data_IF_373144386528
#
_entry.id   IF_373144386528
#
_cell.length_a   1.000
_cell.length_b   1.000
_cell.length_c   1.000
_cell.angle_alpha   90.00
_cell.angle_beta   90.00
_cell.angle_gamma   90.00
#
_symmetry.space_group_name_H-M   'P 1'
#
loop_
_entity.id
_entity.type
_entity.pdbx_description
1 polymer ?
#
# COMPACT_ATOMS: atom_id res chain seq x y z
N UNK A 1 13.72 34.95 61.31
CA UNK A 1 12.01 35.79 60.95
C UNK A 1 12.62 36.77 61.97
N UNK A 2 12.29 38.20 61.64
CA UNK A 2 12.01 39.22 62.89
C UNK A 2 10.57 40.07 62.64
N UNK A 3 9.78 39.96 63.75
CA UNK A 3 9.19 41.23 63.79
C UNK A 3 9.40 42.48 63.91
N UNK A 4 9.07 43.09 62.85
CA UNK A 4 9.66 44.38 63.31
C UNK A 4 9.05 45.52 64.81
N UNK A 5 9.51 45.97 65.84
CA UNK A 5 9.39 47.00 66.46
C UNK A 5 8.13 48.13 66.15
N UNK A 6 6.83 47.80 66.77
CA UNK A 6 5.82 48.57 66.53
C UNK A 6 4.77 48.21 65.59
N UNK A 7 4.77 46.96 64.77
CA UNK A 7 4.49 45.65 64.09
C UNK A 7 3.86 44.56 65.01
N UNK A 8 2.87 44.20 64.29
CA UNK A 8 2.00 42.85 64.68
C UNK A 8 2.38 41.50 63.78
N UNK A 9 2.95 41.60 62.49
CA UNK A 9 3.18 40.54 61.64
C UNK A 9 4.20 40.91 60.77
N UNK A 10 4.62 39.78 60.37
CA UNK A 10 5.56 39.30 59.33
C UNK A 10 5.44 38.45 58.70
N UNK A 11 5.93 38.08 57.02
CA UNK A 11 5.81 37.23 56.20
C UNK A 11 6.76 36.62 55.76
N UNK A 12 6.47 34.97 55.98
CA UNK A 12 7.37 33.79 55.12
C UNK A 12 6.61 33.82 53.99
N UNK A 13 7.41 34.20 52.80
CA UNK A 13 6.75 33.24 51.10
C UNK A 13 7.51 32.19 51.12
N UNK A 14 6.52 31.03 50.60
CA UNK A 14 7.28 29.89 49.93
C UNK A 14 6.98 30.19 48.40
N UNK A 15 7.87 29.94 47.68
CA UNK A 15 8.14 30.32 46.12
C UNK A 15 7.63 28.39 45.26
N UNK A 16 7.04 27.90 45.55
CA UNK A 16 7.01 26.29 44.28
C UNK A 16 7.95 26.99 43.22
N UNK A 17 8.73 25.96 43.07
CA UNK A 17 9.28 25.31 41.76
C UNK A 17 8.35 24.83 40.37
N UNK A 18 8.29 25.53 39.34
CA UNK A 18 7.87 25.18 38.34
C UNK A 18 8.17 24.04 37.51
N UNK A 19 8.21 23.00 37.32
CA UNK A 19 8.44 21.88 36.51
C UNK A 19 7.62 21.87 34.90
N UNK A 20 7.37 20.62 34.70
CA UNK A 20 7.00 19.92 33.67
C UNK A 20 6.53 18.30 34.07
N UNK A 21 6.47 17.94 35.59
CA UNK A 21 6.62 16.34 36.36
C UNK A 21 4.81 16.55 36.31
N UNK A 22 4.24 15.23 36.25
CA UNK A 22 2.88 15.38 36.38
C UNK A 22 2.86 14.75 38.00
N UNK A 23 2.34 15.49 39.42
CA UNK A 23 2.83 15.02 40.47
C UNK A 23 1.50 15.44 41.29
N UNK A 24 1.44 14.72 42.76
CA UNK A 24 0.02 15.30 43.38
C UNK A 24 0.52 16.48 44.03
N UNK A 25 -0.43 17.18 44.71
CA UNK A 25 -0.54 18.22 45.31
C UNK A 25 0.66 18.15 46.69
N UNK A 26 1.19 18.85 46.55
CA UNK A 26 2.18 18.37 47.69
C UNK A 26 2.00 19.39 49.08
N UNK A 27 2.84 19.51 50.16
CA UNK A 27 2.09 20.12 51.57
C UNK A 27 3.91 20.75 52.04
N UNK A 28 3.35 21.92 52.53
CA UNK A 28 4.77 22.42 53.66
C UNK A 28 4.54 23.02 54.43
N UNK A 29 4.71 22.48 55.33
CA UNK A 29 4.28 22.87 56.94
C UNK A 29 5.37 23.84 57.60
N UNK A 30 4.60 24.84 57.95
CA UNK A 30 5.67 25.36 59.22
C UNK A 30 5.02 25.49 60.41
N UNK A 31 6.43 24.96 61.46
CA UNK A 31 5.90 24.93 62.91
C UNK A 31 7.12 25.82 63.56
N UNK A 32 6.12 26.87 64.59
CA UNK A 32 7.26 27.26 65.40
C UNK A 32 7.61 26.39 66.30
N UNK A 33 8.79 26.65 66.35
CA UNK A 33 9.87 26.34 68.08
C UNK A 33 9.69 27.05 68.92
N UNK A 34 9.68 26.74 69.98
CA UNK A 34 9.89 26.95 71.13
C UNK A 34 11.30 27.60 71.55
N UNK A 35 10.86 28.96 71.79
CA UNK A 35 12.17 29.67 72.38
C UNK A 35 12.18 30.07 74.03
N UNK A 36 12.86 30.91 75.22
CA UNK A 36 13.02 31.15 76.03
C UNK A 36 12.15 32.77 75.61
N UNK A 37 12.70 33.07 74.32
CA UNK A 37 12.08 34.63 74.16
C UNK A 37 10.28 34.48 73.87
N UNK A 38 9.97 33.92 73.86
CA UNK A 38 8.38 34.03 73.70
C UNK A 38 7.55 32.63 73.45
N UNK A 39 6.22 32.39 73.67
CA UNK A 39 5.23 31.18 74.21
C UNK A 39 4.80 31.10 72.95
N UNK A 40 5.18 29.40 72.81
CA UNK A 40 3.89 29.01 71.22
C UNK A 40 2.76 29.18 71.73
N UNK A 41 2.10 29.77 70.64
CA UNK A 41 0.31 29.79 70.78
C UNK A 41 -0.20 28.76 69.98
N UNK A 42 -1.34 28.87 70.07
CA UNK A 42 -2.41 27.79 68.97
C UNK A 42 -3.03 28.62 68.12
N UNK A 43 -3.12 28.13 66.96
CA UNK A 43 -2.08 27.18 66.49
C UNK A 43 -0.71 27.44 66.34
N UNK A 44 0.27 26.53 66.15
CA UNK A 44 1.54 25.97 66.05
C UNK A 44 2.25 25.72 65.06
N UNK A 45 1.66 25.51 63.83
CA UNK A 45 2.03 25.35 63.13
C UNK A 45 1.03 25.68 61.56
N UNK A 46 1.46 25.94 60.64
CA UNK A 46 0.65 26.20 59.55
C UNK A 46 0.83 25.35 58.42
N UNK A 47 -0.29 25.05 57.44
CA UNK A 47 0.11 23.94 56.23
C UNK A 47 0.03 25.32 55.32
N UNK A 48 0.67 24.99 54.19
CA UNK A 48 0.70 25.62 53.05
C UNK A 48 0.59 24.49 51.66
N UNK A 49 -0.36 24.30 51.20
CA UNK A 49 -0.55 22.97 49.58
C UNK A 49 0.03 24.18 48.37
N UNK A 50 0.78 22.86 47.84
CA UNK A 50 1.26 23.61 46.54
C UNK A 50 0.52 22.43 45.16
N UNK A 51 0.25 22.96 44.52
CA UNK A 51 -1.30 22.48 43.48
C UNK A 51 -0.56 22.04 42.55
N UNK A 52 -0.39 20.72 42.02
CA UNK A 52 0.09 20.31 40.46
C UNK A 52 -0.51 21.27 39.79
N UNK A 53 0.31 22.06 38.50
CA UNK A 53 -1.00 22.22 37.10
C UNK A 53 -0.24 21.40 36.11
N UNK A 54 0.52 20.73 35.70
CA UNK A 54 1.39 19.84 35.04
C UNK A 54 0.47 18.81 34.57
N UNK A 55 0.31 18.25 32.87
CA UNK A 55 -0.23 17.52 32.32
C UNK A 55 0.39 16.49 31.41
N UNK A 56 -0.32 15.19 31.47
CA UNK A 56 0.85 14.25 30.78
C UNK A 56 0.67 14.84 29.16
N UNK A 57 1.45 14.12 28.21
CA UNK A 57 1.59 15.08 27.17
C UNK A 57 0.45 14.04 26.16
N UNK A 58 -0.25 14.77 25.18
CA UNK A 58 -1.56 14.35 24.82
C UNK A 58 -0.59 12.68 24.09
N UNK A 59 -1.60 12.54 24.10
CA UNK A 59 -1.16 10.66 23.64
C UNK A 59 -1.61 10.89 22.15
N UNK A 60 -1.06 10.77 21.14
CA UNK A 60 -0.82 10.56 19.68
C UNK A 60 -1.41 8.70 19.27
N UNK A 61 -2.60 9.13 18.42
CA UNK A 61 -3.10 7.86 17.93
C UNK A 61 -1.47 6.96 17.30
N UNK A 62 -1.72 5.27 17.09
CA UNK A 62 -1.32 4.30 16.45
C UNK A 62 -1.65 4.36 15.38
N UNK A 63 -0.89 4.09 13.93
CA UNK A 63 -1.67 3.65 12.79
C UNK A 63 -1.12 2.63 12.48
N UNK A 64 -1.76 1.94 11.59
CA UNK A 64 -0.97 0.21 10.95
C UNK A 64 -1.95 -0.03 9.92
N UNK A 65 -1.57 -0.92 9.30
CA UNK A 65 -2.29 -0.89 7.62
C UNK A 65 -1.93 -2.44 7.81
N UNK A 66 -3.09 -3.38 7.13
CA UNK A 66 -2.87 -4.82 6.40
C UNK A 66 -3.78 -4.62 5.07
N UNK A 67 -3.77 -5.64 4.46
CA UNK A 67 -4.78 -6.31 3.59
C UNK A 67 -5.69 -7.30 4.33
N UNK A 68 -7.18 -6.42 4.20
CA UNK A 68 -8.34 -7.13 4.13
C UNK A 68 -8.69 -8.35 3.64
N UNK A 69 -7.86 -7.71 2.43
CA UNK A 69 -8.16 -8.83 1.13
C UNK A 69 -6.92 -8.39 0.37
N UNK A 70 -6.54 -9.64 0.38
CA UNK A 70 -4.97 -9.19 -0.59
C UNK A 70 -4.61 -9.66 -1.81
N UNK A 71 -5.52 -10.37 -2.78
CA UNK A 71 -6.16 -10.82 -3.13
C UNK A 71 -7.38 -10.01 -4.56
N UNK A 72 -6.75 -9.57 -5.81
CA UNK A 72 -7.52 -9.00 -6.63
C UNK A 72 -7.42 -9.60 -8.23
N UNK A 73 -8.32 -9.46 -8.97
CA UNK A 73 -8.35 -9.92 -10.49
C UNK A 73 -8.65 -9.23 -11.26
N UNK A 74 -8.30 -9.24 -12.63
CA UNK A 74 -9.02 -8.24 -13.68
C UNK A 74 -10.42 -9.32 -14.49
N UNK A 75 -10.20 -10.94 -13.71
CA UNK A 75 -11.08 -11.44 -13.86
C UNK A 75 -12.57 -11.06 -13.25
N UNK A 76 -13.53 -10.13 -13.95
CA UNK A 76 -14.57 -9.96 -12.98
C UNK A 76 -14.34 -8.74 -12.42
N UNK A 77 -15.44 -9.03 -11.51
CA UNK A 77 -15.30 -7.82 -10.61
C UNK A 77 -14.76 -8.17 -9.25
N UNK A 78 -13.53 -8.45 -9.16
CA UNK A 78 -12.77 -8.75 -8.23
C UNK A 78 -11.59 -8.03 -7.55
N UNK A 79 -11.59 -7.04 -6.54
CA UNK A 79 -10.95 -5.95 -5.98
C UNK A 79 -10.42 -6.08 -4.36
N UNK A 80 -8.91 -5.83 -4.05
CA UNK A 80 -8.48 -6.43 -3.19
C UNK A 80 -8.20 -5.10 -2.03
N UNK A 81 -8.42 -4.99 -0.83
CA UNK A 81 -8.92 -4.04 0.10
C UNK A 81 -7.37 -4.22 0.77
N UNK A 82 -6.95 -2.74 1.81
CA UNK A 82 -6.53 -2.17 2.38
C UNK A 82 -7.09 -1.89 3.47
N UNK A 83 -7.15 -2.58 4.44
CA UNK A 83 -7.83 -1.55 6.13
C UNK A 83 -6.15 -0.74 7.08
N UNK A 84 -6.70 0.52 7.05
CA UNK A 84 -6.05 1.13 7.79
C UNK A 84 -6.53 1.34 9.29
N UNK A 85 -5.74 0.84 10.24
CA UNK A 85 -6.47 1.13 11.74
C UNK A 85 -5.61 1.80 12.58
N UNK A 86 -6.51 2.86 13.57
CA UNK A 86 -5.56 3.42 14.80
C UNK A 86 -5.98 3.04 15.46
N UNK A 87 -5.15 3.09 16.83
CA UNK A 87 -5.22 2.98 18.27
C UNK A 87 -5.25 4.28 19.07
N UNK A 88 -5.89 4.55 20.07
CA UNK A 88 -5.81 5.57 20.95
C UNK A 88 -6.90 6.38 20.83
N UNK A 89 -7.10 7.93 21.26
CA UNK A 89 -8.10 8.45 20.68
C UNK A 89 -8.77 8.57 19.45
N UNK A 90 -10.40 8.38 19.46
CA UNK A 90 -10.81 8.00 18.43
C UNK A 90 -12.12 9.65 18.11
N UNK A 91 -11.92 10.90 18.81
CA UNK A 91 -12.44 11.74 19.10
C UNK A 91 -12.64 12.45 18.13
N UNK A 92 -11.41 12.67 17.01
CA UNK A 92 -11.14 13.38 16.44
C UNK A 92 -11.07 12.84 15.17
N UNK A 93 -11.50 12.88 13.65
CA UNK A 93 -11.09 12.28 12.60
C UNK A 93 -9.69 12.87 12.66
N UNK A 94 -9.18 11.43 11.52
CA UNK A 94 -7.85 11.34 11.34
C UNK A 94 -7.50 11.76 9.87
N UNK A 95 -6.70 12.13 9.40
CA UNK A 95 -6.46 12.11 8.09
C UNK A 95 -4.79 11.45 8.23
N UNK A 96 -5.01 10.39 7.14
CA UNK A 96 -3.50 9.70 7.75
C UNK A 96 -2.93 8.96 5.76
N UNK A 97 -1.80 9.86 5.69
CA UNK A 97 -1.14 10.20 4.68
C UNK A 97 -0.75 8.48 4.11
N UNK A 98 -0.51 8.08 2.93
CA UNK A 98 0.43 7.14 2.76
C UNK A 98 0.89 7.04 1.12
N UNK A 99 2.03 6.28 0.97
CA UNK A 99 2.29 6.48 -0.78
C UNK A 99 1.97 4.97 -1.10
N UNK A 100 2.16 4.79 -2.52
CA UNK A 100 1.67 3.63 -3.50
C UNK A 100 2.52 3.09 -3.76
N UNK A 101 3.09 1.88 -4.26
CA UNK A 101 4.10 1.16 -5.10
C UNK A 101 3.74 -0.02 -5.40
N UNK A 102 5.05 -0.82 -6.08
CA UNK A 102 4.35 -1.79 -6.26
C UNK A 102 4.87 -2.25 -8.08
N UNK A 103 4.48 -3.17 -8.49
CA UNK A 103 4.33 -3.16 -10.07
C UNK A 103 3.48 -2.64 -10.58
N UNK A 104 2.13 -2.94 -9.88
CA UNK A 104 1.18 -2.26 -11.23
C UNK A 104 0.60 -0.95 -10.99
N UNK A 105 0.43 0.64 -11.44
CA UNK A 105 0.55 1.50 -11.78
C UNK A 105 -0.71 1.95 -11.35
N UNK A 106 -1.08 3.12 -10.48
CA UNK A 106 -1.81 4.22 -10.44
C UNK A 106 -2.54 4.66 -11.44
N UNK A 107 -3.84 3.93 -11.61
CA UNK A 107 -5.09 4.59 -12.68
C UNK A 107 -4.46 4.09 -14.14
N UNK A 108 -3.63 3.08 -14.00
CA UNK A 108 -3.64 2.28 -15.32
C UNK A 108 -4.33 0.31 -15.30
N UNK A 109 -3.64 -0.02 -14.12
CA UNK A 109 -3.95 -1.28 -13.92
C UNK A 109 -4.82 -1.44 -12.40
N UNK A 110 -4.97 -0.52 -12.01
CA UNK A 110 -6.03 0.10 -10.95
C UNK A 110 -6.49 1.52 -11.03
N UNK A 111 -7.68 1.29 -10.31
CA UNK A 111 -8.76 2.81 -10.73
C UNK A 111 -8.08 3.39 -9.52
N UNK A 112 -7.88 5.02 -10.11
CA UNK A 112 -6.88 6.27 -9.63
C UNK A 112 -6.96 5.98 -7.94
N UNK A 113 -6.48 5.66 -7.22
CA UNK A 113 -6.17 6.05 -5.40
C UNK A 113 -5.23 7.56 -5.88
N UNK A 114 -5.90 7.75 -4.39
CA UNK A 114 -5.46 9.24 -4.22
C UNK A 114 -4.05 8.63 -3.05
N UNK A 115 -3.44 9.69 -2.26
CA UNK A 115 -2.22 9.46 -1.30
C UNK A 115 -2.30 9.87 0.56
N UNK A 116 -4.03 9.81 0.31
CA UNK A 116 -4.70 10.16 1.92
C UNK A 116 -6.08 9.43 2.03
N UNK A 117 -6.28 9.15 3.02
CA UNK A 117 -7.66 8.84 3.61
C UNK A 117 -7.61 9.19 4.79
N UNK A 118 -9.11 9.18 4.97
CA UNK A 118 -9.58 10.08 6.45
C UNK A 118 -10.31 8.94 7.31
N UNK A 119 -9.39 8.62 8.32
CA UNK A 119 -10.91 7.91 9.77
C UNK A 119 -11.58 8.85 10.04
N UNK A 120 -12.52 8.97 10.10
CA UNK A 120 -13.65 9.57 10.93
C UNK A 120 -13.95 9.78 12.28
N UNK A 121 -14.77 10.87 12.69
CA UNK A 121 -14.34 10.99 14.23
C UNK A 121 -15.35 9.59 14.59
N UNK A 122 -14.85 8.83 15.96
CA UNK A 122 -15.42 7.56 16.36
C UNK A 122 -14.99 6.65 16.23
N UNK A 123 -14.56 6.07 14.50
CA UNK A 123 -14.00 5.13 13.75
C UNK A 123 -12.35 4.59 14.25
N UNK A 124 -12.51 3.91 14.05
CA UNK A 124 -11.18 3.01 14.45
C UNK A 124 -10.57 2.56 12.60
N UNK A 125 -11.01 2.65 12.05
CA UNK A 125 -10.61 2.48 11.37
C UNK A 125 -10.74 2.38 9.50
N UNK A 126 -10.82 3.02 8.25
CA UNK A 126 -11.02 3.11 7.00
C UNK A 126 -10.47 2.16 6.13
N UNK A 127 -10.77 2.11 4.93
CA UNK A 127 -10.89 1.16 3.63
C UNK A 127 -10.50 1.93 2.48
N UNK A 128 -8.90 1.36 2.09
CA UNK A 128 -8.70 1.81 0.70
C UNK A 128 -8.72 0.25 -0.11
N UNK A 129 -10.09 0.68 -1.19
CA UNK A 129 -10.15 -0.59 -2.08
C UNK A 129 -9.54 -0.45 -3.31
N UNK A 130 -8.63 -1.63 -3.88
CA UNK A 130 -7.97 -1.64 -4.83
C UNK A 130 -8.53 -2.42 -6.14
N UNK A 131 -9.32 -1.56 -7.01
CA UNK A 131 -9.91 -2.07 -7.98
C UNK A 131 -9.21 -2.21 -9.40
N UNK A 132 -8.75 -3.62 -10.32
CA UNK A 132 -8.48 -3.34 -10.76
C UNK A 132 -8.82 -2.80 -11.94
N UNK A 133 -8.26 -2.74 -13.53
CA UNK A 133 -8.28 -2.47 -14.64
C UNK A 133 -8.45 -3.48 -15.77
N UNK A 134 -9.67 -4.10 -16.00
CA UNK A 134 -9.32 -5.33 -16.92
C UNK A 134 -9.27 -4.64 -18.23
N UNK A 135 -7.99 -5.15 -18.95
CA UNK A 135 -8.08 -4.89 -20.05
C UNK A 135 -7.23 -5.65 -21.67
N UNK A 136 -6.32 -5.64 -22.38
CA UNK A 136 -6.02 -6.67 -23.19
C UNK A 136 -4.56 -6.85 -23.17
N UNK A 137 -3.65 -6.09 -22.45
CA UNK A 137 -2.42 -6.49 -22.46
C UNK A 137 -2.15 -7.83 -21.65
N UNK A 138 -1.15 -8.56 -21.86
CA UNK A 138 -0.03 -9.55 -21.15
C UNK A 138 0.99 -9.15 -20.58
N UNK A 139 0.46 -8.65 -19.18
CA UNK A 139 1.56 -8.31 -17.72
C UNK A 139 2.05 -9.03 -17.04
N UNK A 140 1.40 -10.48 -16.71
CA UNK A 140 1.26 -11.18 -15.70
C UNK A 140 0.89 -10.73 -14.09
N UNK A 141 1.23 -11.56 -13.06
CA UNK A 141 0.73 -11.30 -11.86
C UNK A 141 1.29 -9.90 -11.33
N UNK A 142 0.35 -8.93 -11.22
CA UNK A 142 1.12 -7.60 -10.19
C UNK A 142 0.99 -7.59 -8.92
N UNK A 143 2.09 -6.17 -8.34
CA UNK A 143 1.31 -5.97 -6.99
C UNK A 143 1.10 -4.35 -6.64
N UNK A 144 0.15 -3.99 -5.92
CA UNK A 144 -0.35 -2.60 -5.61
C UNK A 144 0.41 -2.62 -3.83
N UNK A 145 1.17 -1.75 -3.55
CA UNK A 145 2.03 -2.08 -2.13
C UNK A 145 1.30 -0.13 -1.62
N UNK A 146 0.48 -0.56 -0.33
CA UNK A 146 0.15 0.80 0.43
C UNK A 146 1.34 0.57 1.89
N UNK A 147 1.89 1.86 1.74
CA UNK A 147 3.33 2.37 2.78
C UNK A 147 2.18 3.68 3.79
N UNK A 148 2.30 3.19 4.65
CA UNK A 148 2.24 4.40 5.65
C UNK A 148 2.96 5.64 5.88
N UNK A 149 2.40 7.10 5.40
CA UNK A 149 3.54 8.07 5.51
C UNK A 149 3.80 8.82 7.35
N UNK A 150 4.71 8.92 7.68
CA UNK A 150 4.94 9.70 8.92
C UNK A 150 3.85 11.03 8.84
N UNK A 151 3.31 11.27 10.30
CA UNK A 151 2.70 12.73 10.43
C UNK A 151 2.79 12.95 12.29
N UNK A 152 2.99 14.26 12.26
CA UNK A 152 2.63 14.84 14.01
C UNK A 152 1.58 14.40 14.67
N UNK A 153 0.83 13.91 13.48
CA UNK A 153 -1.21 14.03 14.18
C UNK A 153 -1.26 11.94 14.60
N UNK A 154 0.19 11.59 14.35
CA UNK A 154 0.12 10.03 14.77
C UNK A 154 1.23 9.61 14.66
N UNK A 155 1.61 8.44 15.22
CA UNK A 155 2.72 7.31 15.12
C UNK A 155 2.58 6.92 13.93
N UNK A 156 3.45 6.26 13.14
CA UNK A 156 3.42 4.26 12.76
C UNK A 156 3.55 3.65 13.15
N UNK A 157 3.00 2.75 13.36
CA UNK A 157 3.03 1.18 14.03
C UNK A 157 3.21 0.24 12.90
N UNK A 158 3.38 -1.22 13.39
CA UNK A 158 3.48 -2.29 13.03
C UNK A 158 2.37 -3.18 12.75
N UNK A 159 1.89 -3.65 11.81
CA UNK A 159 2.74 -2.72 10.24
C UNK A 159 2.60 -1.65 9.49
N UNK A 160 3.56 -1.55 9.04
CA UNK A 160 3.74 0.17 8.09
C UNK A 160 3.45 0.15 7.06
N UNK A 161 3.34 -1.19 6.26
CA UNK A 161 2.96 -1.32 4.80
C UNK A 161 1.99 -2.57 4.67
N UNK A 162 1.77 -2.47 3.54
CA UNK A 162 0.56 -4.06 3.07
C UNK A 162 0.92 -4.12 1.57
N UNK A 163 0.28 -5.11 1.15
CA UNK A 163 0.56 -5.86 -0.39
C UNK A 163 -0.96 -6.09 -1.06
N UNK A 164 -1.27 -6.05 -1.50
CA UNK A 164 -2.73 -6.49 -2.63
C UNK A 164 -1.71 -7.28 -3.87
N UNK A 165 -2.03 -8.36 -4.27
CA UNK A 165 -1.93 -8.82 -5.80
C UNK A 165 -3.22 -8.36 -6.38
N UNK A 166 -2.83 -8.42 -7.68
CA UNK A 166 -3.81 -7.85 -9.33
C UNK A 166 -3.52 -9.49 -9.74
N UNK A 167 -4.60 -9.79 -10.43
CA UNK A 167 -4.06 -11.47 -11.25
C UNK A 167 -4.70 -10.93 -12.62
N UNK A 168 -3.69 -11.24 -13.53
CA UNK A 168 -3.79 -10.60 -14.86
C UNK A 168 -4.71 -12.22 -15.59
N UNK A 169 -5.58 -11.66 -16.50
CA UNK A 169 -6.44 -12.66 -17.13
C UNK A 169 -6.25 -12.87 -18.51
N UNK A 170 -5.36 -11.95 -18.96
CA UNK A 170 -4.97 -12.04 -20.70
C UNK A 170 -3.89 -13.31 -20.99
N UNK A 171 -4.04 -13.54 -22.16
CA UNK A 171 -2.89 -14.49 -22.72
C UNK A 171 -2.49 -14.23 -24.19
N UNK A 172 -1.01 -14.66 -23.99
CA UNK A 172 -0.12 -14.19 -25.73
C UNK A 172 -1.32 -14.99 -27.05
N UNK A 173 -1.50 -13.85 -27.82
CA UNK A 173 -2.59 -14.71 -28.82
C UNK A 173 -2.06 -15.93 -29.62
N UNK A 174 -2.62 -17.24 -29.57
CA UNK A 174 -2.07 -18.43 -30.06
C UNK A 174 -1.37 -17.84 -31.01
N UNK A 175 0.29 -18.58 -31.42
CA UNK A 175 1.35 -18.67 -32.24
C UNK A 175 0.42 -19.54 -33.59
N UNK A 176 1.11 -18.89 -34.51
CA UNK A 176 0.31 -18.87 -36.25
C UNK A 176 1.57 -20.56 -36.62
N UNK A 177 0.98 -21.21 -36.97
CA UNK A 177 1.86 -22.14 -37.87
C UNK A 177 2.60 -22.04 -38.53
N UNK A 178 3.86 -22.34 -39.04
CA UNK A 178 5.32 -22.55 -40.01
C UNK A 178 4.56 -23.75 -41.06
N UNK A 179 4.94 -22.86 -42.47
CA UNK A 179 4.54 -24.22 -43.40
C UNK A 179 5.90 -23.85 -44.61
N UNK A 180 6.61 -24.97 -44.69
CA UNK A 180 7.84 -25.44 -45.01
C UNK A 180 7.55 -26.40 -46.42
N UNK A 181 8.28 -25.98 -47.51
CA UNK A 181 8.26 -27.09 -48.83
C UNK A 181 9.08 -27.49 -49.43
N UNK A 182 9.28 -29.02 -49.60
CA UNK A 182 10.56 -29.35 -50.30
C UNK A 182 10.01 -30.18 -51.45
N UNK A 183 11.28 -30.27 -52.56
CA UNK A 183 10.90 -31.35 -53.39
C UNK A 183 11.18 -32.39 -52.91
N UNK A 184 10.52 -33.45 -52.70
CA UNK A 184 10.21 -34.62 -51.93
C UNK A 184 10.62 -35.73 -53.12
N UNK A 185 10.56 -35.04 -54.54
CA UNK A 185 10.95 -35.82 -55.88
C UNK A 185 11.17 -34.64 -56.66
N UNK A 186 12.73 -34.60 -56.74
CA UNK A 186 13.15 -33.21 -57.33
C UNK A 186 13.61 -33.59 -58.92
N UNK A 187 13.51 -34.42 -59.80
CA UNK A 187 13.69 -34.57 -61.01
C UNK A 187 12.26 -35.27 -61.62
N UNK A 188 11.87 -34.82 -63.09
CA UNK A 188 10.99 -35.07 -63.62
C UNK A 188 11.13 -34.96 -64.87
N UNK A 189 10.96 -35.97 -66.02
CA UNK A 189 11.54 -36.49 -67.58
C UNK A 189 10.27 -36.23 -68.45
N UNK A 190 10.59 -35.77 -69.78
CA UNK A 190 10.11 -35.88 -70.86
C UNK A 190 10.50 -37.21 -71.79
N UNK A 191 10.40 -37.42 -72.75
CA UNK A 191 8.50 -38.62 -72.54
C UNK A 191 8.76 -39.55 -71.46
N UNK A 192 7.63 -39.29 -70.47
CA UNK A 192 7.66 -40.26 -69.18
C UNK A 192 6.33 -40.29 -68.42
N UNK A 193 6.00 -41.11 -67.50
CA UNK A 193 5.36 -41.30 -66.61
C UNK A 193 5.78 -40.54 -64.75
N UNK A 194 7.35 -39.83 -65.42
CA UNK A 194 8.28 -39.78 -63.55
C UNK A 194 8.02 -38.01 -63.85
N UNK A 195 7.36 -37.87 -62.39
CA UNK A 195 6.65 -36.78 -62.01
C UNK A 195 7.54 -36.14 -61.03
N UNK A 196 7.65 -34.74 -60.81
CA UNK A 196 8.38 -34.17 -59.26
C UNK A 196 7.35 -33.87 -58.95
N UNK A 197 7.63 -33.70 -57.45
CA UNK A 197 6.55 -33.57 -56.11
C UNK A 197 7.18 -32.91 -55.45
N UNK A 198 6.30 -31.88 -54.67
CA UNK A 198 6.53 -30.74 -53.84
C UNK A 198 5.61 -31.23 -52.63
N UNK A 199 6.32 -31.28 -51.16
CA UNK A 199 5.42 -31.88 -50.16
C UNK A 199 5.82 -30.57 -49.59
N UNK A 200 4.51 -30.17 -48.53
CA UNK A 200 4.34 -29.00 -47.98
C UNK A 200 4.39 -29.64 -46.39
N UNK A 201 5.31 -28.95 -45.28
CA UNK A 201 5.10 -29.59 -44.00
C UNK A 201 5.04 -28.30 -43.04
N UNK A 202 3.96 -28.32 -42.43
CA UNK A 202 3.23 -27.66 -41.02
C UNK A 202 4.23 -28.07 -39.70
N UNK A 203 4.37 -27.11 -39.21
CA UNK A 203 5.40 -27.47 -38.44
C UNK A 203 4.12 -27.87 -36.51
N UNK A 204 2.93 -27.72 -36.64
CA UNK A 204 2.11 -27.76 -35.53
C UNK A 204 1.22 -29.56 -35.30
N UNK A 205 1.01 -29.26 -34.84
CA UNK A 205 0.01 -31.48 -34.62
C UNK A 205 -1.46 -30.90 -34.55
N UNK A 206 -1.94 -29.73 -35.50
CA UNK A 206 -3.34 -29.24 -35.58
C UNK A 206 -3.98 -30.42 -36.16
N UNK A 207 -4.86 -30.88 -36.39
CA UNK A 207 -6.21 -31.51 -36.93
C UNK A 207 -7.05 -30.18 -37.77
N UNK A 208 -7.30 -29.23 -37.54
CA UNK A 208 -7.76 -28.09 -38.56
C UNK A 208 -7.13 -27.58 -39.90
N UNK A 209 -8.31 -27.74 -40.85
CA UNK A 209 -7.55 -27.51 -42.27
C UNK A 209 -6.70 -26.07 -42.32
N UNK A 210 -5.66 -26.34 -43.00
CA UNK A 210 -4.69 -25.17 -43.32
C UNK A 210 -5.07 -24.96 -44.62
N UNK A 211 -5.39 -23.83 -45.21
CA UNK A 211 -5.19 -23.30 -46.84
C UNK A 211 -3.79 -22.80 -47.54
N UNK A 212 -3.05 -22.98 -48.18
CA UNK A 212 -1.26 -22.40 -48.27
C UNK A 212 -1.77 -21.89 -49.73
N UNK A 213 -1.49 -20.71 -49.55
CA UNK A 213 -1.37 -20.21 -50.98
C UNK A 213 0.18 -20.45 -51.46
N UNK A 214 0.50 -20.40 -52.59
CA UNK A 214 1.97 -20.33 -53.61
C UNK A 214 1.30 -19.75 -54.69
N UNK A 215 2.60 -19.08 -55.29
CA UNK A 215 3.31 -19.01 -56.83
C UNK A 215 3.78 -19.65 -57.39
N UNK A 216 3.69 -19.92 -58.68
CA UNK A 216 4.76 -20.59 -59.75
C UNK A 216 5.41 -19.96 -60.63
N UNK A 217 6.89 -19.73 -60.14
CA UNK A 217 7.64 -19.40 -61.34
C UNK A 217 8.78 -20.00 -61.72
N UNK A 218 9.94 -19.96 -62.82
CA UNK A 218 10.86 -20.23 -63.51
C UNK A 218 10.82 -20.07 -64.98
N UNK A 219 11.86 -21.26 -65.59
CA UNK A 219 11.56 -21.04 -66.78
C UNK A 219 10.30 -21.80 -67.74
N UNK A 220 10.14 -22.82 -66.92
CA UNK A 220 8.91 -24.06 -67.88
C UNK A 220 7.26 -22.67 -67.54
N UNK A 221 6.75 -22.97 -68.97
CA UNK A 221 5.50 -21.95 -68.65
C UNK A 221 4.13 -23.48 -68.21
N UNK A 222 3.22 -22.71 -67.55
CA UNK A 222 1.90 -23.63 -67.13
C UNK A 222 1.46 -24.07 -68.73
N UNK A 223 0.50 -25.21 -68.88
CA UNK A 223 -0.14 -25.66 -70.05
C UNK A 223 1.03 -25.73 -71.12
N UNK A 224 1.98 -25.80 -70.99
CA UNK A 224 3.18 -25.87 -72.47
C UNK A 224 3.88 -27.15 -71.92
N UNK A 225 4.80 -26.69 -70.50
CA UNK A 225 6.21 -27.38 -69.64
C UNK A 225 5.34 -28.47 -68.78
N UNK A 226 4.33 -28.09 -68.14
CA UNK A 226 3.70 -28.74 -66.95
C UNK A 226 2.24 -28.36 -67.35
N UNK A 227 1.48 -29.53 -66.30
CA UNK A 227 0.16 -29.49 -66.42
C UNK A 227 -0.67 -28.11 -65.25
N UNK A 228 -1.54 -27.16 -65.97
CA UNK A 228 -1.73 -26.36 -64.46
C UNK A 228 -2.07 -26.86 -63.39
N UNK A 229 -1.39 -26.35 -61.79
CA UNK A 229 -1.44 -27.08 -60.54
C UNK A 229 -2.85 -25.98 -59.64
N UNK A 230 -2.51 -27.60 -59.06
CA UNK A 230 -3.82 -26.64 -58.15
C UNK A 230 -3.98 -25.88 -57.16
N UNK A 231 -4.59 -24.44 -57.33
CA UNK A 231 -4.34 -23.98 -56.27
C UNK A 231 -5.50 -22.43 -56.77
#
# INVERSE_FOLDING_TARGET
>A
MTIAAGTTSATVTVMPIDDTQVEQNETVVLTISADAAYNVGSPASATVTIADDDQPPAEIPIVTVAAADSNASEQGPDSGTFTITRTGDTGSALAVNYALGGTAQNGTDYQQLGTSLTIPAGASSATVTVTPIDDSAVEGDETVILTLSANAAYAVGSPSSATVSIADNDQPPPQKPSVTVVATDMLASEPGADTGTFTFYRNDSSSAPLTVYYSVGGTAQSGVDYRRLPG
#
